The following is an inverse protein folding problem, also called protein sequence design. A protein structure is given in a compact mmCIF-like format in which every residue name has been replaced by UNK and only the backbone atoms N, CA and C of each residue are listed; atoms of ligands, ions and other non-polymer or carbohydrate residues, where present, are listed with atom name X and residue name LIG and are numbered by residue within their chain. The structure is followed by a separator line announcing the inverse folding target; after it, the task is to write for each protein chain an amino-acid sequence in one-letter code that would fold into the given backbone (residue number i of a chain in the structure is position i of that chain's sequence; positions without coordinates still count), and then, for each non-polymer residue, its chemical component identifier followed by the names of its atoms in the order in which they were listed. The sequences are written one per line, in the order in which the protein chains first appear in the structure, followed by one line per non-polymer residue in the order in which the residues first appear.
data_IF_960082794154
#
_entry.id   IF_960082794154
#
_cell.length_a   1.000
_cell.length_b   1.000
_cell.length_c   1.000
_cell.angle_alpha   90.00
_cell.angle_beta   90.00
_cell.angle_gamma   90.00
#
_symmetry.space_group_name_H-M   'P 1'
#
loop_
_entity.id
_entity.type
_entity.pdbx_description
1 polymer ?
#
# COMPACT_ATOMS: atom_id res chain seq x y z
N UNK A 1 0.70 -5.40 71.68
CA UNK A 1 0.55 -5.83 70.17
C UNK A 1 1.55 -4.67 69.03
N UNK A 2 2.49 -5.25 68.98
CA UNK A 2 3.65 -3.98 68.01
C UNK A 2 2.91 -4.53 66.47
N UNK A 3 2.79 -3.00 65.61
CA UNK A 3 2.08 -3.40 64.34
C UNK A 3 3.51 -3.07 63.65
N UNK A 4 3.82 -4.08 62.87
CA UNK A 4 4.89 -4.14 61.95
C UNK A 4 4.32 -3.29 60.59
N UNK A 5 4.93 -1.82 60.52
CA UNK A 5 4.36 -1.24 58.84
C UNK A 5 5.51 -1.90 57.73
N UNK A 6 5.03 -2.85 57.03
CA UNK A 6 5.78 -3.09 55.93
C UNK A 6 5.84 -1.55 55.19
N UNK A 7 6.72 -1.53 54.22
CA UNK A 7 6.64 -0.16 53.65
C UNK A 7 7.37 -0.87 51.93
N UNK A 8 6.94 -1.62 51.30
CA UNK A 8 7.04 -2.33 50.01
C UNK A 8 7.92 -0.65 49.27
N UNK A 9 8.92 -0.58 49.13
CA UNK A 9 9.83 -0.26 47.78
C UNK A 9 8.71 -0.46 46.44
N UNK A 10 8.01 0.34 45.85
CA UNK A 10 8.08 0.18 44.38
C UNK A 10 9.38 0.39 43.88
N UNK A 11 9.91 -0.32 43.07
CA UNK A 11 11.22 -0.23 42.33
C UNK A 11 10.79 0.67 40.87
N UNK A 12 10.77 1.88 40.75
CA UNK A 12 10.81 2.39 39.55
C UNK A 12 12.08 2.09 38.47
N UNK A 13 11.48 0.61 37.59
CA UNK A 13 12.05 0.36 36.76
C UNK A 13 11.94 1.66 35.67
N UNK A 14 12.94 2.65 35.74
CA UNK A 14 13.23 3.58 34.32
C UNK A 14 13.67 2.62 32.79
N UNK A 15 12.94 2.72 32.69
CA UNK A 15 12.91 1.50 31.61
C UNK A 15 13.87 2.76 30.21
N UNK A 16 15.33 2.43 30.58
CA UNK A 16 15.81 3.35 29.27
C UNK A 16 15.94 2.71 28.11
N UNK A 17 15.38 3.41 26.90
CA UNK A 17 15.75 3.30 25.71
C UNK A 17 16.75 2.29 25.38
N UNK A 18 16.87 0.84 24.88
CA UNK A 18 17.37 0.09 24.32
C UNK A 18 18.37 0.79 22.87
N UNK A 19 19.27 1.28 23.15
CA UNK A 19 19.71 1.66 21.37
C UNK A 19 20.64 0.23 21.18
N UNK A 20 19.66 -0.44 20.15
CA UNK A 20 21.01 -1.56 18.93
C UNK A 20 21.56 -1.11 17.86
N UNK A 21 22.85 -1.37 17.67
CA UNK A 21 23.62 -1.46 16.83
C UNK A 21 22.27 -2.37 15.43
N UNK A 22 22.07 -2.14 14.83
CA UNK A 22 21.27 -3.28 13.57
C UNK A 22 22.65 -3.93 12.81
N UNK A 23 22.70 -5.39 12.98
CA UNK A 23 22.83 -5.95 12.46
C UNK A 23 22.80 -6.11 10.68
N UNK A 24 23.40 -5.72 9.82
CA UNK A 24 22.97 -6.21 8.55
C UNK A 24 23.20 -7.45 7.84
N UNK A 25 22.51 -7.62 7.02
CA UNK A 25 22.27 -9.18 6.48
C UNK A 25 22.52 -8.69 5.02
N UNK A 26 23.01 -8.73 3.70
CA UNK A 26 22.92 -8.70 2.78
C UNK A 26 21.61 -9.68 2.22
N UNK A 27 20.41 -9.53 1.58
CA UNK A 27 19.68 -10.72 1.15
C UNK A 27 19.46 -10.43 -0.42
N UNK A 28 20.05 -9.46 -1.14
CA UNK A 28 19.97 -9.46 -2.71
C UNK A 28 21.26 -8.61 -2.81
N UNK A 29 22.33 -8.88 -4.03
CA UNK A 29 22.95 -7.58 -4.63
C UNK A 29 22.60 -6.26 -4.34
N UNK A 30 23.35 -5.49 -3.36
CA UNK A 30 23.01 -3.79 -3.19
C UNK A 30 21.61 -3.59 -2.11
N UNK A 31 21.10 -5.15 -1.47
CA UNK A 31 20.11 -5.15 -0.70
C UNK A 31 20.49 -5.55 1.01
N UNK A 32 20.14 -5.08 1.65
CA UNK A 32 20.63 -5.31 2.90
C UNK A 32 19.20 -5.17 3.90
N UNK A 33 19.17 -6.10 5.14
CA UNK A 33 18.28 -6.13 5.79
C UNK A 33 18.65 -6.22 7.25
N UNK A 34 17.98 -5.23 8.18
CA UNK A 34 18.29 -5.08 9.21
C UNK A 34 17.09 -5.33 10.15
N UNK A 35 16.91 -5.82 11.39
CA UNK A 35 16.61 -6.24 12.65
C UNK A 35 16.44 -5.48 13.89
N UNK A 36 15.24 -4.72 14.28
CA UNK A 36 15.44 -4.21 15.77
C UNK A 36 14.31 -5.20 16.27
N UNK A 37 14.17 -5.51 17.46
CA UNK A 37 13.12 -5.99 18.53
C UNK A 37 12.33 -7.55 17.94
N UNK A 38 11.86 -7.58 17.88
CA UNK A 38 10.51 -9.18 17.45
C UNK A 38 9.62 -8.06 16.37
N UNK A 39 9.73 -8.36 15.30
CA UNK A 39 9.05 -8.03 14.23
C UNK A 39 7.57 -8.64 14.02
N UNK A 40 6.64 -8.29 13.34
CA UNK A 40 5.38 -8.97 13.52
C UNK A 40 5.57 -9.74 12.04
N UNK A 41 5.01 -10.99 12.01
CA UNK A 41 5.22 -11.98 10.95
C UNK A 41 4.03 -11.34 10.38
N UNK A 42 2.92 -10.79 10.10
CA UNK A 42 2.15 -9.82 9.10
C UNK A 42 3.02 -8.50 8.73
N UNK A 43 3.39 -8.72 7.21
CA UNK A 43 4.24 -7.55 7.11
C UNK A 43 3.52 -7.51 5.09
N UNK A 44 4.23 -6.30 4.65
CA UNK A 44 3.74 -5.47 3.75
C UNK A 44 4.45 -6.89 2.61
N UNK A 45 6.02 -7.32 2.20
CA UNK A 45 6.28 -7.96 1.59
C UNK A 45 5.90 -9.36 1.61
N UNK A 46 5.03 -9.96 3.17
CA UNK A 46 4.74 -10.98 3.15
C UNK A 46 3.39 -11.01 2.77
N UNK A 47 2.52 -10.00 2.57
CA UNK A 47 1.13 -9.32 1.97
C UNK A 47 1.53 -9.68 0.50
N UNK A 48 2.14 -9.25 -0.11
CA UNK A 48 2.57 -8.50 -1.22
C UNK A 48 3.09 -10.31 -1.82
N UNK A 49 3.55 -11.51 -1.43
CA UNK A 49 3.84 -12.54 -1.80
C UNK A 49 4.81 -12.53 -2.67
N UNK A 50 5.58 -11.30 -2.83
CA UNK A 50 6.08 -11.29 -4.69
C UNK A 50 7.89 -12.51 -3.74
N UNK A 51 8.61 -12.83 -4.82
CA UNK A 51 9.36 -13.44 -5.20
C UNK A 51 10.84 -12.67 -5.71
N UNK A 52 12.07 -12.60 -5.51
CA UNK A 52 12.47 -11.41 -5.88
C UNK A 52 13.38 -11.70 -7.02
N UNK A 53 13.81 -10.91 -7.96
CA UNK A 53 13.90 -11.27 -9.35
C UNK A 53 15.34 -11.40 -9.33
N UNK A 54 16.03 -12.66 -9.06
CA UNK A 54 17.12 -12.60 -8.85
C UNK A 54 18.11 -12.56 -10.49
N UNK A 55 17.84 -12.77 -11.36
CA UNK A 55 18.35 -12.51 -12.83
C UNK A 55 18.53 -11.27 -12.97
N UNK A 56 17.62 -10.50 -12.52
CA UNK A 56 17.73 -8.77 -12.60
C UNK A 56 18.41 -8.02 -11.62
N UNK A 57 18.99 -8.70 -10.84
CA UNK A 57 19.54 -8.24 -9.61
C UNK A 57 21.38 -8.20 -10.23
N UNK A 58 21.83 -9.39 -10.86
CA UNK A 58 22.63 -9.93 -11.09
C UNK A 58 23.24 -8.78 -12.56
N UNK A 59 22.32 -8.01 -13.18
CA UNK A 59 22.61 -7.17 -13.99
C UNK A 59 22.65 -5.69 -13.61
N UNK A 60 22.43 -5.09 -12.18
CA UNK A 60 23.24 -3.80 -11.65
C UNK A 60 24.45 -4.04 -11.37
N UNK A 61 24.65 -2.84 -11.25
CA UNK A 61 26.54 -2.41 -10.63
C UNK A 61 26.64 -3.09 -9.24
N UNK A 62 27.82 -3.69 -9.22
CA UNK A 62 28.16 -4.28 -7.69
C UNK A 62 28.06 -2.77 -6.92
N UNK A 63 28.05 -3.07 -5.53
CA UNK A 63 27.90 -1.95 -4.13
C UNK A 63 28.35 -2.63 -3.24
N UNK A 64 28.68 -1.70 -2.28
CA UNK A 64 29.05 -1.92 -1.16
C UNK A 64 27.89 -1.98 0.00
N UNK A 65 27.57 -2.39 0.82
CA UNK A 65 27.32 -1.60 2.47
C UNK A 65 27.53 -0.45 2.24
N UNK A 66 26.34 0.64 2.25
CA UNK A 66 26.86 2.24 2.76
C UNK A 66 27.37 2.70 4.02
N UNK A 67 28.49 3.30 3.94
CA UNK A 67 28.86 3.90 5.60
C UNK A 67 27.92 4.40 6.50
N UNK A 68 26.65 4.89 5.82
CA UNK A 68 25.30 5.28 6.46
C UNK A 68 25.03 3.93 7.35
N UNK A 69 25.03 2.79 6.90
CA UNK A 69 24.65 1.44 7.79
C UNK A 69 25.07 1.57 9.22
N UNK A 70 26.21 2.40 9.19
CA UNK A 70 26.72 2.13 10.76
C UNK A 70 26.07 3.40 11.67
N UNK A 71 25.50 4.25 11.09
CA UNK A 71 25.07 5.48 11.62
C UNK A 71 23.78 5.27 11.87
N UNK A 72 22.65 4.16 11.43
CA UNK A 72 21.27 4.13 11.69
C UNK A 72 21.20 3.14 13.09
N UNK A 73 20.44 4.02 14.01
CA UNK A 73 19.96 3.27 15.30
C UNK A 73 18.65 3.38 15.02
N UNK A 74 18.41 1.65 15.79
CA UNK A 74 17.39 1.19 15.95
C UNK A 74 17.15 1.83 17.84
N UNK A 75 15.64 1.54 18.28
CA UNK A 75 15.41 1.99 19.54
C UNK A 75 13.96 1.15 19.47
N UNK A 76 13.71 0.47 21.14
CA UNK A 76 12.31 0.23 21.42
C UNK A 76 11.88 1.15 22.65
N UNK A 77 10.82 1.70 22.59
CA UNK A 77 10.37 2.04 23.76
C UNK A 77 9.19 2.02 23.81
N UNK A 78 8.42 1.95 25.20
CA UNK A 78 6.73 1.67 25.27
C UNK A 78 6.10 0.44 24.31
N UNK A 79 7.00 -0.46 23.49
CA UNK A 79 6.46 -1.34 22.85
C UNK A 79 6.44 -0.61 21.71
N UNK A 80 7.01 0.41 21.48
CA UNK A 80 7.21 0.66 20.07
C UNK A 80 8.32 0.80 19.46
N UNK A 81 8.89 0.49 18.10
CA UNK A 81 10.19 0.43 17.64
C UNK A 81 10.79 2.42 16.55
N UNK A 82 11.48 2.46 17.14
CA UNK A 82 11.99 3.55 15.85
C UNK A 82 13.43 3.65 15.32
N UNK A 83 13.16 4.20 14.63
CA UNK A 83 14.77 3.94 13.81
C UNK A 83 15.18 5.26 13.09
N UNK A 84 16.43 5.78 13.73
CA UNK A 84 17.12 6.81 13.13
C UNK A 84 18.30 6.92 12.17
N UNK A 85 18.01 7.73 11.12
CA UNK A 85 19.21 7.30 9.85
C UNK A 85 19.78 8.96 9.58
N UNK A 86 20.65 8.87 9.81
CA UNK A 86 21.63 10.43 9.57
C UNK A 86 20.99 10.92 7.85
N UNK A 87 21.02 12.49 7.91
CA UNK A 87 20.57 13.17 6.67
C UNK A 87 21.90 14.16 6.80
N UNK A 88 22.57 14.24 5.81
CA UNK A 88 23.68 15.29 4.96
C UNK A 88 22.88 16.62 4.96
N UNK A 89 23.72 17.72 5.00
CA UNK A 89 22.89 19.27 5.19
C UNK A 89 22.05 19.53 3.70
N UNK A 90 22.63 18.92 2.67
CA UNK A 90 21.69 19.18 1.72
C UNK A 90 20.76 18.08 1.05
N UNK A 91 20.57 16.67 1.52
CA UNK A 91 20.63 15.60 1.24
C UNK A 91 18.98 15.81 1.14
N UNK A 92 18.27 15.44 0.07
CA UNK A 92 16.21 15.40 -0.25
C UNK A 92 16.31 13.96 -0.52
N UNK A 93 14.84 13.79 0.10
CA UNK A 93 14.28 12.62 -0.06
C UNK A 93 12.87 12.49 -0.36
N UNK A 94 12.81 11.31 -1.54
CA UNK A 94 11.79 11.37 -2.64
C UNK A 94 11.33 10.16 -2.33
N UNK A 95 9.56 9.62 -2.00
CA UNK A 95 8.40 8.86 -1.64
C UNK A 95 7.87 8.57 -1.19
N UNK A 96 7.80 7.98 -0.18
CA UNK A 96 6.86 7.62 1.00
C UNK A 96 5.62 7.48 0.35
N UNK A 97 5.39 6.88 -0.72
CA UNK A 97 3.97 6.70 -1.34
C UNK A 97 3.81 8.25 -2.41
N UNK A 98 2.26 8.16 -2.58
CA UNK A 98 1.76 8.71 -3.92
C UNK A 98 1.24 10.25 -3.00
N UNK A 99 2.41 11.21 -3.26
CA UNK A 99 2.12 12.37 -3.11
C UNK A 99 1.76 13.37 -3.91
N UNK A 100 0.64 14.62 -3.36
CA UNK A 100 0.38 15.06 -4.76
C UNK A 100 0.61 16.43 -5.10
N UNK A 101 1.25 17.14 -3.37
CA UNK A 101 1.92 18.54 -3.87
C UNK A 101 3.23 18.88 -4.02
N UNK A 102 4.27 17.74 -3.77
CA UNK A 102 5.18 18.12 -3.40
C UNK A 102 6.40 16.21 -3.72
N UNK A 103 7.25 16.62 -4.91
CA UNK A 103 7.75 15.80 -5.15
C UNK A 103 9.14 15.40 -3.79
N UNK A 104 9.53 16.41 -3.03
CA UNK A 104 10.21 16.47 -2.29
C UNK A 104 10.20 16.82 -0.96
N UNK A 105 10.33 15.55 0.21
CA UNK A 105 9.72 15.43 1.48
C UNK A 105 10.26 15.90 2.63
N UNK A 106 11.95 15.97 2.59
CA UNK A 106 12.89 16.86 3.59
C UNK A 106 11.58 18.03 4.16
N UNK A 107 11.70 17.76 5.79
CA UNK A 107 11.10 18.65 6.25
C UNK A 107 9.50 18.45 6.68
N UNK A 108 9.24 17.57 5.94
CA UNK A 108 7.82 17.26 6.53
C UNK A 108 7.87 15.83 7.86
N UNK A 109 6.77 16.16 8.11
CA UNK A 109 5.22 14.75 9.01
C UNK A 109 4.89 14.37 8.15
N UNK A 110 4.82 12.43 8.24
CA UNK A 110 3.88 11.81 7.27
C UNK A 110 3.57 11.04 8.45
N UNK A 111 2.31 10.97 8.01
CA UNK A 111 1.62 9.60 8.73
C UNK A 111 0.96 8.98 7.55
N UNK A 112 2.01 7.98 7.58
CA UNK A 112 1.72 7.01 6.72
C UNK A 112 0.39 6.11 6.55
N UNK A 113 -0.74 6.03 6.34
CA UNK A 113 -2.19 5.71 6.28
C UNK A 113 -3.06 6.14 4.71
N UNK A 114 -3.17 4.80 4.45
CA UNK A 114 -4.25 4.58 3.47
C UNK A 114 -5.75 5.14 3.76
N UNK A 115 -5.77 6.72 2.69
CA UNK A 115 -6.68 6.89 2.85
C UNK A 115 -7.01 7.90 1.61
N UNK A 116 -8.00 8.01 0.75
CA UNK A 116 -8.13 8.40 -0.83
C UNK A 116 -8.37 9.47 -0.73
N UNK A 117 -8.59 10.15 0.45
CA UNK A 117 -9.18 11.55 0.93
C UNK A 117 -8.06 12.27 1.37
N UNK A 118 -6.60 12.19 1.23
CA UNK A 118 -5.43 13.07 2.07
C UNK A 118 -5.52 14.46 1.29
N UNK A 119 -5.56 14.11 0.27
CA UNK A 119 -5.20 15.92 -0.40
C UNK A 119 -3.83 16.86 -0.17
N UNK A 120 -2.78 16.06 1.16
CA UNK A 120 -1.95 16.96 1.67
C UNK A 120 -0.65 16.25 1.77
N UNK A 121 0.06 16.94 1.72
CA UNK A 121 1.29 15.97 1.61
C UNK A 121 1.90 15.72 2.81
N UNK A 122 0.97 15.11 3.89
CA UNK A 122 1.31 14.57 5.34
C UNK A 122 0.95 12.73 5.76
N UNK A 123 1.45 12.31 4.14
CA UNK A 123 1.22 10.89 4.65
C UNK A 123 0.13 10.12 4.17
N UNK A 124 -1.01 10.74 4.43
CA UNK A 124 -2.33 9.95 4.34
C UNK A 124 -2.53 9.96 2.56
N UNK A 125 -2.81 8.90 1.99
CA UNK A 125 -2.89 9.28 0.28
C UNK A 125 -3.13 8.02 0.20
N UNK A 126 -3.53 7.38 -1.28
CA UNK A 126 -4.62 6.17 -1.78
C UNK A 126 -3.61 5.25 -1.38
N UNK A 127 -1.83 5.52 -1.93
CA UNK A 127 -1.14 4.26 -1.67
C UNK A 127 0.40 5.26 -0.88
N UNK A 128 -0.10 4.44 0.74
CA UNK A 128 1.05 5.54 1.73
C UNK A 128 2.20 4.24 1.64
N UNK A 129 3.26 4.75 0.96
CA UNK A 129 4.55 3.31 1.20
C UNK A 129 5.85 3.73 1.85
N UNK A 130 5.91 2.45 2.27
CA UNK A 130 7.39 3.11 3.58
C UNK A 130 8.68 2.92 3.29
N UNK A 131 8.67 3.34 1.80
CA UNK A 131 9.84 3.04 0.82
C UNK A 131 10.55 4.78 0.48
N UNK A 132 11.52 5.07 0.88
CA UNK A 132 12.44 6.11 0.43
C UNK A 132 13.96 6.18 -0.50
N UNK A 133 13.74 6.95 -1.38
CA UNK A 133 15.07 7.18 -2.00
C UNK A 133 15.41 8.88 -1.00
N UNK A 134 16.75 8.62 -1.34
CA UNK A 134 17.91 9.80 -0.83
C UNK A 134 18.62 10.36 -2.24
N UNK A 135 18.82 11.48 -2.20
CA UNK A 135 19.71 12.64 -3.56
C UNK A 135 21.15 12.07 -3.26
N UNK A 136 21.30 11.59 -1.79
CA UNK A 136 22.59 10.38 -1.33
C UNK A 136 23.05 9.04 -1.96
N UNK A 137 22.31 8.52 -2.75
CA UNK A 137 22.66 7.47 -3.72
C UNK A 137 22.07 5.81 -2.29
N UNK A 138 21.03 6.32 -1.94
CA UNK A 138 20.52 5.12 -1.39
C UNK A 138 19.18 5.09 -0.91
N UNK A 139 18.63 4.05 -0.32
CA UNK A 139 16.80 3.85 0.06
C UNK A 139 16.64 3.01 0.85
N UNK A 140 15.93 3.69 1.78
CA UNK A 140 15.30 2.82 3.13
C UNK A 140 13.69 2.21 2.74
N UNK A 141 13.47 0.67 3.19
CA UNK A 141 11.91 0.61 3.00
C UNK A 141 12.04 -0.29 4.58
N UNK A 142 10.85 -0.13 5.38
CA UNK A 142 10.43 -0.45 6.31
C UNK A 142 9.03 -1.56 6.20
N UNK A 143 9.67 -2.50 6.86
CA UNK A 143 8.43 -3.53 6.48
C UNK A 143 7.31 -4.04 7.35
N UNK A 144 6.83 -3.23 7.11
CA UNK A 144 5.69 -3.03 8.19
C UNK A 144 4.45 -2.61 7.46
N UNK A 145 3.31 -3.44 7.91
CA UNK A 145 1.67 -3.22 7.65
C UNK A 145 1.00 -2.45 8.55
N UNK A 146 1.94 -1.83 9.92
CA UNK A 146 1.03 -0.63 11.10
C UNK A 146 1.37 0.53 10.44
N UNK A 147 0.34 1.69 10.80
CA UNK A 147 0.55 2.99 10.41
C UNK A 147 1.82 3.89 10.90
N UNK A 148 2.49 3.91 10.03
CA UNK A 148 4.18 4.49 10.05
C UNK A 148 3.92 6.17 10.49
N UNK A 149 4.59 6.94 11.62
CA UNK A 149 4.76 8.23 11.34
C UNK A 149 6.21 8.56 10.96
N UNK A 150 6.51 9.30 10.16
CA UNK A 150 7.75 9.53 9.86
C UNK A 150 7.90 10.80 10.20
N UNK A 151 9.22 11.48 10.86
CA UNK A 151 9.73 12.17 11.30
C UNK A 151 10.67 12.72 9.85
N UNK A 152 10.50 13.23 8.23
CA UNK A 152 11.52 13.15 7.42
C UNK A 152 12.40 14.17 7.34
N UNK A 153 13.57 14.51 8.01
CA UNK A 153 14.06 15.61 8.38
C UNK A 153 13.78 16.55 9.14
N UNK A 154 12.32 16.10 10.00
CA UNK A 154 11.83 17.39 10.87
C UNK A 154 12.27 16.71 12.57
N UNK A 155 11.92 17.55 13.09
CA UNK A 155 12.23 17.36 15.06
C UNK A 155 13.46 17.58 15.36
N UNK A 156 14.51 18.21 15.12
CA UNK A 156 15.94 18.49 15.65
C UNK A 156 15.76 17.96 17.03
N UNK A 157 16.84 17.11 17.28
CA UNK A 157 17.24 16.60 18.30
C UNK A 157 18.35 17.61 19.56
N UNK A 158 18.32 17.64 20.23
CA UNK A 158 18.93 18.89 21.01
C UNK A 158 20.58 18.32 21.33
N UNK A 159 20.30 16.90 21.40
CA UNK A 159 22.07 16.02 21.24
C UNK A 159 22.15 15.77 19.69
N UNK A 160 21.57 16.31 18.79
CA UNK A 160 22.76 16.09 17.69
C UNK A 160 23.79 16.66 17.33
N UNK A 161 24.86 16.42 16.48
CA UNK A 161 25.88 16.67 16.25
C UNK A 161 25.49 17.79 15.31
N UNK A 162 24.72 18.21 14.37
CA UNK A 162 24.46 18.81 13.29
C UNK A 162 23.07 19.60 13.62
N UNK A 163 22.74 19.72 14.89
CA UNK A 163 21.17 20.61 15.41
C UNK A 163 21.39 21.77 14.26
N UNK A 164 20.20 22.06 14.22
CA UNK A 164 20.33 23.79 13.13
C UNK A 164 20.58 24.32 14.62
N UNK A 165 21.21 25.50 14.29
CA UNK A 165 21.71 26.53 14.77
C UNK A 165 20.57 27.44 15.05
N UNK A 166 20.65 28.57 15.95
CA UNK A 166 18.83 28.95 16.41
C UNK A 166 19.40 30.67 16.09
N UNK A 167 18.56 30.76 15.19
CA UNK A 167 18.17 32.26 14.88
C UNK A 167 17.24 33.35 15.23
N UNK A 168 17.94 34.31 15.16
CA UNK A 168 16.49 35.30 15.78
C UNK A 168 15.33 35.76 14.84
N UNK A 169 14.35 35.79 15.08
CA UNK A 169 12.97 35.79 14.29
C UNK A 169 13.09 37.21 13.72
N UNK A 170 13.24 37.67 14.70
CA UNK A 170 13.26 39.51 14.63
C UNK A 170 14.05 40.14 13.85
N UNK A 171 15.33 39.44 13.29
CA UNK A 171 16.35 40.36 12.80
C UNK A 171 17.23 39.47 11.54
N UNK A 172 16.86 38.04 11.44
CA UNK A 172 17.23 36.68 10.37
C UNK A 172 16.02 36.13 9.69
N UNK A 173 16.18 37.48 8.15
CA UNK A 173 15.13 36.80 7.47
C UNK A 173 15.00 35.32 6.94
N UNK A 174 15.36 34.57 7.46
CA UNK A 174 15.99 32.65 7.11
C UNK A 174 14.77 32.36 7.85
N UNK A 175 14.85 32.66 9.13
CA UNK A 175 14.01 32.05 10.24
C UNK A 175 12.83 31.25 10.04
N UNK A 176 13.36 29.85 10.27
CA UNK A 176 11.96 29.43 10.39
C UNK A 176 11.78 28.80 11.17
N UNK A 177 10.09 28.66 11.79
CA UNK A 177 9.82 27.67 12.94
C UNK A 177 9.66 25.72 12.94
N UNK A 178 10.67 25.65 11.70
CA UNK A 178 10.95 24.41 11.12
C UNK A 178 11.77 24.02 10.33
N UNK A 179 12.70 24.15 11.26
CA UNK A 179 14.28 23.82 10.55
C UNK A 179 14.60 22.62 10.44
N UNK A 180 15.26 22.03 9.38
CA UNK A 180 15.48 20.61 8.83
C UNK A 180 16.41 20.13 10.03
N UNK A 181 15.94 19.08 10.86
CA UNK A 181 16.54 18.03 11.01
C UNK A 181 17.60 17.48 10.33
N UNK A 182 18.92 16.90 10.96
CA UNK A 182 19.49 16.05 10.40
C UNK A 182 19.96 14.41 10.58
N UNK A 183 18.07 13.74 10.55
CA UNK A 183 18.19 12.69 10.72
C UNK A 183 16.53 12.48 9.98
N UNK A 184 16.26 11.41 9.53
CA UNK A 184 14.92 10.83 9.13
C UNK A 184 14.87 9.75 10.33
N UNK A 185 13.38 10.14 11.09
CA UNK A 185 13.19 9.36 12.24
C UNK A 185 11.59 8.35 12.01
N UNK A 186 11.56 7.18 11.92
CA UNK A 186 10.38 6.42 11.96
C UNK A 186 10.09 5.91 12.60
N UNK A 187 8.98 5.98 13.47
CA UNK A 187 7.82 5.58 14.13
C UNK A 187 7.18 4.23 13.61
N UNK A 188 7.63 3.20 14.82
CA UNK A 188 6.66 1.86 13.78
C UNK A 188 5.62 1.43 15.25
N UNK A 189 4.87 1.45 15.26
CA UNK A 189 3.72 0.86 16.51
C UNK A 189 3.68 -0.80 16.32
N UNK A 190 4.87 -1.40 16.85
CA UNK A 190 5.12 -2.35 17.05
C UNK A 190 5.94 -2.90 18.04
N UNK A 191 6.57 -3.89 18.58
CA UNK A 191 7.68 -3.99 19.10
C UNK A 191 9.00 -5.16 18.76
N UNK A 192 8.90 -4.71 16.89
CA UNK A 192 10.13 -4.74 16.43
C UNK A 192 9.67 -4.67 14.72
N UNK A 193 11.05 -4.46 13.96
CA UNK A 193 10.62 -4.33 12.40
C UNK A 193 12.08 -4.67 12.20
N UNK A 194 11.47 -4.57 10.72
CA UNK A 194 12.75 -5.24 9.51
C UNK A 194 12.71 -3.45 8.82
N UNK A 195 14.03 -3.78 8.87
CA UNK A 195 14.80 -2.16 7.70
C UNK A 195 15.59 -2.89 6.45
N UNK A 196 14.94 -2.35 5.69
CA UNK A 196 15.90 -2.37 4.41
C UNK A 196 16.74 -1.68 3.62
N UNK A 197 17.62 -1.55 3.47
CA UNK A 197 18.48 -0.65 3.45
C UNK A 197 19.19 -0.52 1.62
N UNK A 198 18.81 0.18 0.47
CA UNK A 198 19.35 -0.70 -1.02
C UNK A 198 20.20 0.60 -1.60
N UNK A 199 21.03 0.27 -2.20
CA UNK A 199 22.27 1.26 -2.42
C UNK A 199 22.30 1.22 -3.91
N UNK A 200 23.02 2.16 -4.45
CA UNK A 200 23.34 1.83 -5.98
C UNK A 200 23.93 3.50 -6.14
N UNK A 201 24.58 3.42 -7.66
CA UNK A 201 25.36 4.66 -8.08
C UNK A 201 24.41 6.03 -8.83
N UNK A 202 23.26 5.11 -8.68
CA UNK A 202 22.31 6.71 -9.07
C UNK A 202 21.21 6.37 -8.28
N UNK A 203 20.08 7.06 -7.88
CA UNK A 203 18.92 7.06 -7.19
C UNK A 203 18.19 6.65 -7.99
N UNK A 204 18.00 5.42 -9.48
CA UNK A 204 17.33 4.99 -10.30
C UNK A 204 17.99 3.73 -9.88
N UNK A 205 19.18 3.57 -9.75
CA UNK A 205 19.17 1.74 -9.41
C UNK A 205 18.73 1.29 -8.05
N UNK A 206 18.75 2.32 -7.19
CA UNK A 206 18.15 2.04 -5.86
C UNK A 206 16.65 1.54 -6.03
N UNK A 207 15.44 2.56 -6.85
CA UNK A 207 14.54 2.16 -7.39
C UNK A 207 14.35 1.10 -7.93
N UNK A 208 15.22 0.53 -9.19
CA UNK A 208 15.62 -0.90 -9.71
C UNK A 208 15.80 -1.77 -8.61
N UNK A 209 16.43 -1.89 -7.93
CA UNK A 209 16.34 -3.00 -6.61
C UNK A 209 15.71 -3.14 -5.88
N UNK A 210 14.73 -1.97 -5.01
CA UNK A 210 13.84 -1.85 -4.58
C UNK A 210 12.17 -2.81 -5.72
N UNK A 211 12.22 -2.16 -6.47
CA UNK A 211 11.11 -3.04 -8.04
C UNK A 211 12.01 -4.26 -8.05
N UNK A 212 12.38 -4.50 -7.78
CA UNK A 212 13.08 -5.92 -8.25
C UNK A 212 13.23 -6.92 -6.54
N UNK A 213 13.46 -6.47 -5.98
CA UNK A 213 12.96 -7.38 -4.11
C UNK A 213 11.26 -7.22 -4.18
N UNK A 214 10.58 -6.51 -4.73
CA UNK A 214 9.04 -6.37 -4.49
C UNK A 214 8.40 -7.31 -6.34
N UNK A 215 9.38 -8.20 -6.34
CA UNK A 215 9.17 -9.32 -7.16
C UNK A 215 8.97 -8.70 -8.77
N UNK A 216 9.81 -7.45 -8.82
CA UNK A 216 9.82 -6.80 -10.66
C UNK A 216 8.30 -6.29 -11.35
N UNK A 217 8.87 -5.74 -12.07
CA UNK A 217 7.66 -5.69 -13.37
C UNK A 217 7.01 -6.48 -14.22
N UNK A 218 5.69 -6.11 -14.48
CA UNK A 218 4.97 -6.93 -15.21
C UNK A 218 4.77 -6.52 -16.56
N UNK A 219 4.97 -7.53 -18.00
CA UNK A 219 4.72 -7.31 -19.11
C UNK A 219 3.31 -6.95 -19.39
N UNK A 220 2.34 -6.23 -19.45
CA UNK A 220 1.53 -6.07 -19.29
C UNK A 220 1.06 -6.15 -21.37
N UNK A 221 -0.21 -7.34 -21.52
CA UNK A 221 -0.25 -7.83 -22.58
C UNK A 221 -0.74 -6.15 -24.05
N UNK A 222 -0.21 -6.19 -24.84
CA UNK A 222 -0.40 -5.48 -25.89
C UNK A 222 -1.26 -4.62 -25.66
N UNK A 223 -3.09 -5.30 -25.50
CA UNK A 223 -4.06 -4.41 -25.99
C UNK A 223 -4.38 -3.71 -24.31
N UNK A 224 -3.48 -4.10 -23.57
CA UNK A 224 -3.68 -3.62 -22.15
C UNK A 224 -2.74 -2.05 -21.85
N UNK A 225 -1.87 -1.80 -22.89
CA UNK A 225 -1.46 -0.66 -23.06
C UNK A 225 -2.33 0.24 -24.02
N UNK A 226 -3.18 -0.27 -24.63
CA UNK A 226 -4.21 0.42 -26.04
C UNK A 226 -5.32 1.79 -25.23
N UNK A 227 -5.54 2.19 -26.41
CA UNK A 227 -7.12 2.74 -25.89
C UNK A 227 -7.71 2.61 -25.28
N UNK A 228 -7.95 2.83 -23.91
CA UNK A 228 -9.55 2.48 -23.04
C UNK A 228 -10.61 3.39 -23.06
N UNK A 229 -11.62 3.14 -23.26
CA UNK A 229 -13.24 3.80 -23.06
C UNK A 229 -13.46 3.77 -21.70
N UNK A 230 -13.86 4.05 -20.88
CA UNK A 230 -15.03 4.06 -19.49
C UNK A 230 -16.63 4.41 -20.35
N UNK A 231 -17.28 3.61 -19.87
CA UNK A 231 -18.72 3.89 -20.33
C UNK A 231 -19.59 4.76 -19.08
N UNK A 232 -20.54 5.32 -19.46
CA UNK A 232 -21.42 5.57 -18.60
C UNK A 232 -22.21 4.83 -17.74
N UNK A 233 -22.02 4.77 -16.32
CA UNK A 233 -22.95 4.30 -15.76
C UNK A 233 -23.60 3.11 -15.83
N UNK A 234 -25.11 3.93 -16.49
CA UNK A 234 -26.46 3.26 -17.11
C UNK A 234 -26.31 2.38 -18.29
N UNK A 235 -25.13 2.28 -18.95
CA UNK A 235 -24.83 1.70 -20.55
C UNK A 235 -25.45 0.83 -20.16
N UNK A 236 -26.63 0.49 -21.65
CA UNK A 236 -26.63 -0.86 -21.77
C UNK A 236 -25.86 -2.09 -22.57
N UNK A 237 -26.02 -3.18 -22.94
CA UNK A 237 -25.15 -4.02 -23.75
C UNK A 237 -25.21 -2.96 -25.23
N UNK A 238 -26.67 -2.82 -25.57
CA UNK A 238 -26.39 -1.50 -27.14
C UNK A 238 -26.14 -0.83 -26.68
N UNK A 239 -25.92 0.56 -26.19
CA UNK A 239 -25.23 1.46 -25.67
C UNK A 239 -23.47 1.43 -26.25
N UNK A 240 -23.09 0.17 -25.28
CA UNK A 240 -21.59 -0.29 -25.36
C UNK A 240 -21.37 -0.59 -26.50
N UNK A 241 -22.03 -1.56 -27.74
CA UNK A 241 -21.79 -1.84 -28.68
C UNK A 241 -21.82 -0.20 -30.04
N UNK A 242 -22.77 0.38 -29.86
CA UNK A 242 -23.10 1.17 -30.78
C UNK A 242 -22.08 2.21 -30.24
N UNK A 243 -21.39 2.38 -28.94
CA UNK A 243 -19.93 3.04 -28.55
C UNK A 243 -18.74 3.09 -29.42
N UNK A 244 -18.64 1.22 -29.01
CA UNK A 244 -17.51 0.73 -30.13
C UNK A 244 -17.22 0.98 -31.48
N UNK A 245 -18.75 0.65 -31.94
CA UNK A 245 -19.40 0.74 -33.55
C UNK A 245 -18.65 2.46 -34.12
N UNK A 246 -18.92 3.52 -33.22
CA UNK A 246 -18.83 4.98 -33.33
C UNK A 246 -17.31 4.92 -33.70
N UNK A 247 -16.52 4.52 -32.47
CA UNK A 247 -14.71 4.82 -32.36
C UNK A 247 -14.18 4.17 -33.83
N UNK A 248 -15.09 2.63 -34.46
CA UNK A 248 -14.74 2.25 -35.62
C UNK A 248 -15.04 2.72 -36.54
N UNK A 249 -16.26 3.74 -37.14
CA UNK A 249 -16.57 4.14 -38.24
C UNK A 249 -15.86 5.55 -38.02
N UNK A 250 -14.95 5.89 -36.86
CA UNK A 250 -14.19 7.14 -37.44
C UNK A 250 -12.85 6.89 -37.29
N UNK A 251 -12.26 5.87 -37.25
CA UNK A 251 -11.35 5.28 -37.50
C UNK A 251 -10.32 5.32 -36.27
N UNK A 252 -10.93 5.61 -35.03
CA UNK A 252 -10.36 5.95 -34.00
C UNK A 252 -10.31 4.59 -32.79
N UNK A 253 -8.75 3.94 -32.32
CA UNK A 253 -8.47 2.92 -31.85
C UNK A 253 -8.86 2.33 -30.48
N UNK A 254 -9.51 1.70 -30.62
CA UNK A 254 -10.29 0.89 -29.12
C UNK A 254 -9.58 -0.54 -29.03
N UNK A 255 -8.75 -0.37 -27.84
CA UNK A 255 -8.66 -1.98 -27.44
C UNK A 255 -9.65 -2.30 -26.28
N UNK A 256 -9.81 -1.57 -25.69
CA UNK A 256 -10.76 -2.44 -24.46
C UNK A 256 -11.88 -1.07 -23.84
N UNK A 257 -13.17 -1.78 -23.57
CA UNK A 257 -13.97 -0.62 -23.04
C UNK A 257 -14.12 -1.03 -21.50
N UNK A 258 -14.03 -0.41 -20.64
CA UNK A 258 -14.92 -0.65 -18.83
C UNK A 258 -15.88 -0.12 -18.56
N UNK A 259 -16.57 -1.05 -18.28
CA UNK A 259 -18.12 -1.23 -17.56
C UNK A 259 -17.69 -0.59 -16.34
N UNK A 260 -19.04 0.83 -16.37
CA UNK A 260 -19.11 1.90 -14.92
C UNK A 260 -19.71 0.51 -13.93
N UNK A 261 -20.03 1.07 -12.89
CA UNK A 261 -20.80 0.26 -11.65
C UNK A 261 -22.08 -0.35 -12.31
N UNK A 262 -22.65 -0.16 -13.18
CA UNK A 262 -24.19 -0.09 -13.74
C UNK A 262 -24.15 -1.55 -14.55
N UNK A 263 -23.33 -1.82 -14.40
CA UNK A 263 -23.06 -3.41 -15.19
C UNK A 263 -23.80 -4.26 -14.39
N UNK A 264 -23.46 -3.96 -12.67
CA UNK A 264 -24.04 -5.16 -11.79
C UNK A 264 -25.38 -4.52 -11.48
N UNK A 265 -26.45 -5.82 -11.09
CA UNK A 265 -27.59 -5.65 -10.68
C UNK A 265 -27.60 -4.30 -9.44
N UNK A 266 -26.79 -4.67 -8.53
CA UNK A 266 -25.84 -3.54 -7.74
C UNK A 266 -24.48 -3.12 -7.14
N UNK A 267 -24.14 -2.13 -6.77
CA UNK A 267 -22.46 -1.70 -6.99
C UNK A 267 -22.37 -1.18 -5.64
N UNK A 268 -23.01 -0.44 -4.68
CA UNK A 268 -22.59 -0.18 -3.93
C UNK A 268 -23.65 -0.41 -2.24
N UNK A 269 -23.28 -1.80 -1.85
CA UNK A 269 -22.24 -2.48 -2.31
C UNK A 269 -22.29 -3.55 -3.60
N UNK A 270 -21.61 -4.33 -3.98
CA UNK A 270 -21.76 -4.82 -5.07
C UNK A 270 -21.89 -6.72 -4.97
N UNK A 271 -23.30 -6.93 -5.83
CA UNK A 271 -23.94 -8.37 -6.21
C UNK A 271 -22.58 -9.28 -7.19
N UNK A 272 -21.79 -8.73 -7.56
CA UNK A 272 -21.23 -9.28 -8.55
C UNK A 272 -21.86 -9.93 -9.71
N UNK A 273 -22.72 -9.66 -9.98
CA UNK A 273 -24.15 -9.96 -10.88
C UNK A 273 -24.82 -9.19 -12.29
N UNK A 274 -24.65 -9.43 -13.09
CA UNK A 274 -24.75 -8.79 -14.24
C UNK A 274 -26.59 -8.62 -14.19
N UNK A 275 -26.46 -7.10 -14.32
CA UNK A 275 -28.06 -6.29 -14.72
C UNK A 275 -28.76 -7.25 -15.73
N UNK A 276 -29.86 -7.98 -15.44
CA UNK A 276 -30.42 -8.86 -16.56
C UNK A 276 -31.38 -7.50 -17.38
N UNK A 277 -31.43 -6.65 -16.86
CA UNK A 277 -32.23 -5.79 -17.62
C UNK A 277 -31.13 -5.20 -18.94
N UNK A 278 -30.45 -4.44 -18.85
CA UNK A 278 -29.34 -3.92 -19.61
C UNK A 278 -28.01 -4.78 -20.14
N UNK A 279 -27.93 -6.10 -19.44
CA UNK A 279 -26.85 -7.06 -20.05
C UNK A 279 -27.88 -8.47 -20.20
N UNK A 280 -29.02 -8.60 -20.86
CA UNK A 280 -29.77 -10.12 -20.76
C UNK A 280 -29.45 -10.63 -21.17
N UNK A 281 -27.88 -10.73 -21.94
CA UNK A 281 -27.03 -11.92 -22.25
C UNK A 281 -25.51 -11.41 -22.11
N UNK A 282 -24.86 -11.61 -21.07
CA UNK A 282 -23.60 -11.19 -20.84
C UNK A 282 -22.67 -11.98 -21.94
N UNK A 283 -22.62 -13.26 -21.83
CA UNK A 283 -21.98 -13.68 -23.19
C UNK A 283 -22.11 -13.78 -24.33
N UNK A 284 -22.46 -13.44 -24.47
CA UNK A 284 -23.31 -13.19 -26.35
C UNK A 284 -22.78 -11.87 -26.17
N UNK A 285 -22.88 -10.93 -25.14
CA UNK A 285 -22.49 -9.77 -25.61
C UNK A 285 -20.99 -9.14 -25.26
N UNK A 286 -20.06 -10.44 -24.29
CA UNK A 286 -19.07 -10.29 -24.19
C UNK A 286 -17.76 -10.74 -25.60
N UNK A 287 -18.17 -12.14 -26.24
CA UNK A 287 -18.27 -12.86 -27.45
C UNK A 287 -18.68 -11.71 -28.51
N UNK A 288 -19.37 -10.92 -28.88
CA UNK A 288 -19.61 -9.99 -29.67
C UNK A 288 -18.60 -8.34 -30.01
N UNK A 289 -17.98 -8.25 -28.78
CA UNK A 289 -17.14 -7.34 -28.21
C UNK A 289 -15.99 -8.07 -28.88
N UNK A 290 -15.36 -9.01 -27.79
CA UNK A 290 -14.36 -9.53 -28.19
C UNK A 290 -14.23 -10.01 -30.20
N UNK A 291 -15.07 -10.63 -31.37
CA UNK A 291 -15.07 -10.34 -32.54
C UNK A 291 -14.58 -9.40 -32.94
N UNK A 292 -15.24 -8.18 -32.47
CA UNK A 292 -14.66 -6.79 -32.86
C UNK A 292 -13.41 -6.38 -32.25
N UNK A 293 -12.50 -7.56 -31.61
CA UNK A 293 -11.61 -7.20 -31.31
C UNK A 293 -10.93 -6.15 -30.06
N UNK A 294 -12.20 -5.58 -29.55
CA UNK A 294 -12.51 -4.92 -28.42
C UNK A 294 -12.72 -5.60 -26.74
N UNK A 295 -11.73 -5.48 -25.83
CA UNK A 295 -12.13 -6.23 -24.84
C UNK A 295 -12.95 -5.74 -23.54
N UNK A 296 -13.84 -6.41 -23.06
CA UNK A 296 -14.18 -5.47 -21.49
C UNK A 296 -13.81 -5.92 -20.52
N UNK A 297 -13.61 -4.97 -19.76
CA UNK A 297 -12.86 -4.73 -18.45
C UNK A 297 -14.13 -4.14 -17.60
N UNK A 298 -14.28 -4.64 -16.26
CA UNK A 298 -15.64 -4.81 -15.41
C UNK A 298 -15.24 -3.45 -14.32
N UNK A 299 -15.79 -2.53 -13.94
CA UNK A 299 -15.26 -1.63 -12.27
C UNK A 299 -16.02 -2.77 -11.72
N UNK A 300 -15.21 -3.40 -10.38
CA UNK A 300 -16.05 -3.68 -8.90
C UNK A 300 -14.51 -3.03 -7.83
N UNK A 301 -15.67 -3.49 -6.58
CA UNK A 301 -15.00 -3.61 -5.11
C UNK A 301 -15.36 -4.60 -4.81
N UNK A 302 -14.57 -4.85 -3.47
CA UNK A 302 -14.92 -6.27 -2.34
C UNK A 302 -16.02 -6.44 -1.97
N UNK A 303 -16.83 -5.35 -1.44
CA UNK A 303 -17.74 -5.33 -0.62
C UNK A 303 -18.92 -5.91 -0.42
N UNK A 304 -19.34 -7.11 -0.55
CA UNK A 304 -20.75 -8.01 -0.70
C UNK A 304 -22.32 -8.10 -0.45
N UNK A 305 -22.66 -7.26 -1.09
CA UNK A 305 -23.66 -6.92 -1.06
C UNK A 305 -25.00 -7.95 -0.25
N UNK A 306 -25.76 -7.63 0.46
CA UNK A 306 -26.73 -8.75 1.11
C UNK A 306 -27.56 -9.40 -0.04
N UNK A 307 -27.52 -8.70 -1.05
CA UNK A 307 -28.68 -9.27 -2.43
C UNK A 307 -27.83 -10.20 -2.68
N UNK A 308 -26.55 -9.99 -2.85
CA UNK A 308 -25.51 -11.09 -3.59
C UNK A 308 -25.67 -12.58 -3.02
N UNK A 309 -25.10 -13.48 -4.69
CA UNK A 309 -25.73 -14.97 -4.05
C UNK A 309 -24.09 -15.41 -3.11
N UNK A 310 -23.74 -15.01 -2.60
CA UNK A 310 -22.14 -15.15 -2.05
C UNK A 310 -22.20 -15.08 -0.57
N UNK A 311 -23.52 -14.17 -0.61
CA UNK A 311 -23.38 -13.36 0.62
C UNK A 311 -23.38 -14.35 1.68
N UNK A 312 -24.44 -15.31 1.57
CA UNK A 312 -24.47 -16.22 3.17
C UNK A 312 -22.95 -16.86 3.56
N UNK A 313 -22.41 -17.42 2.10
CA UNK A 313 -21.22 -18.07 2.17
C UNK A 313 -20.28 -17.30 2.76
N UNK A 314 -20.01 -15.89 2.16
CA UNK A 314 -18.73 -14.84 2.84
C UNK A 314 -19.21 -14.40 4.55
N UNK A 315 -20.56 -14.28 4.83
CA UNK A 315 -20.79 -13.92 6.01
C UNK A 315 -19.69 -14.55 6.98
N UNK A 316 -19.41 -15.34 7.61
CA UNK A 316 -18.98 -16.13 8.77
C UNK A 316 -17.17 -15.76 8.43
N UNK A 317 -16.64 -15.51 7.00
CA UNK A 317 -15.50 -15.29 6.51
C UNK A 317 -15.26 -13.89 6.43
N UNK A 318 -16.13 -13.30 7.15
CA UNK A 318 -15.98 -11.66 6.77
C UNK A 318 -15.59 -10.49 7.40
N UNK A 319 -15.00 -9.20 8.16
CA UNK A 319 -14.80 -8.62 9.24
C UNK A 319 -16.14 -7.97 9.80
N UNK A 320 -16.24 -7.32 10.88
CA UNK A 320 -17.36 -7.51 11.93
C UNK A 320 -18.05 -6.07 11.49
N UNK A 321 -17.28 -5.59 10.61
CA UNK A 321 -17.96 -4.36 10.27
C UNK A 321 -18.15 -3.70 8.55
N UNK A 322 -19.07 -3.65 8.24
CA UNK A 322 -19.59 -3.87 7.27
C UNK A 322 -19.03 -1.76 6.63
N UNK A 323 -19.04 -1.98 5.11
CA UNK A 323 -18.79 -0.92 3.99
C UNK A 323 -20.27 -0.79 3.12
N UNK A 324 -20.76 0.54 3.17
CA UNK A 324 -22.26 0.58 2.95
C UNK A 324 -22.79 -0.08 2.40
N UNK A 325 -22.98 -0.92 3.94
CA UNK A 325 -23.82 -2.16 4.37
C UNK A 325 -23.23 -3.45 3.76
N UNK A 326 -22.62 -3.70 2.73
CA UNK A 326 -22.13 -4.50 2.26
C UNK A 326 -21.02 -5.14 3.43
N UNK A 327 -20.73 -6.26 3.74
CA UNK A 327 -19.82 -7.49 4.14
C UNK A 327 -18.29 -7.17 3.36
N UNK A 328 -17.18 -7.00 4.59
CA UNK A 328 -16.12 -6.49 3.53
C UNK A 328 -15.14 -8.54 4.19
N UNK A 329 -15.12 -9.34 2.74
CA UNK A 329 -14.10 -10.32 2.51
C UNK A 329 -13.23 -10.24 3.78
N UNK A 330 -12.61 -11.03 4.25
CA UNK A 330 -11.46 -11.31 4.89
C UNK A 330 -10.45 -11.81 4.23
N UNK A 331 -10.16 -11.32 3.29
CA UNK A 331 -9.17 -11.77 1.77
C UNK A 331 -7.52 -12.53 2.70
N UNK A 332 -7.44 -11.83 3.40
CA UNK A 332 -5.86 -12.66 4.31
C UNK A 332 -6.53 -14.61 4.32
N UNK A 333 -7.58 -14.76 4.57
CA UNK A 333 -8.15 -16.37 4.59
C UNK A 333 -8.34 -16.88 3.35
N UNK A 334 -8.00 -17.91 3.08
CA UNK A 334 -8.21 -18.79 1.89
C UNK A 334 -9.43 -19.27 1.49
N UNK A 335 -10.20 -19.28 2.55
CA UNK A 335 -11.81 -19.35 2.22
C UNK A 335 -12.32 -18.05 1.86
N UNK A 336 -12.42 -17.09 2.28
CA UNK A 336 -13.35 -15.93 2.03
C UNK A 336 -12.09 -15.84 0.27
N UNK A 337 -11.27 -15.83 0.15
CA UNK A 337 -10.51 -15.65 -1.45
C UNK A 337 -11.03 -16.18 -2.44
N UNK A 338 -11.44 -17.87 -2.01
CA UNK A 338 -11.50 -19.04 -2.61
C UNK A 338 -13.17 -18.89 -3.33
N UNK A 339 -14.36 -18.40 -2.07
CA UNK A 339 -15.30 -18.20 -2.51
C UNK A 339 -15.86 -16.62 -3.30
N UNK A 340 -14.56 -15.97 -3.33
CA UNK A 340 -14.96 -14.56 -4.43
C UNK A 340 -14.31 -14.63 -5.45
N UNK A 341 -13.00 -15.36 -5.37
CA UNK A 341 -12.48 -15.58 -6.68
C UNK A 341 -13.18 -17.06 -7.53
N UNK A 342 -13.80 -17.56 -7.00
CA UNK A 342 -14.63 -18.94 -7.53
C UNK A 342 -15.97 -18.22 -8.61
N UNK A 343 -16.65 -17.03 -7.38
CA UNK A 343 -17.68 -16.09 -8.13
C UNK A 343 -17.20 -15.53 -9.62
N UNK A 344 -16.48 -14.67 -9.23
CA UNK A 344 -15.43 -14.04 -10.19
C UNK A 344 -15.27 -15.00 -11.76
N UNK A 345 -14.85 -15.56 -11.63
CA UNK A 345 -14.43 -16.95 -12.56
C UNK A 345 -15.64 -17.18 -13.19
N UNK A 346 -16.72 -18.32 -12.68
CA UNK A 346 -17.60 -18.26 -13.04
C UNK A 346 -18.84 -17.25 -14.10
N UNK A 347 -18.96 -16.14 -13.16
CA UNK A 347 -20.08 -15.08 -13.77
C UNK A 347 -19.14 -14.31 -14.66
N UNK A 348 -17.77 -13.61 -14.56
CA UNK A 348 -17.26 -13.38 -15.78
C UNK A 348 -15.89 -13.75 -16.41
N UNK A 349 -14.97 -14.48 -15.99
CA UNK A 349 -13.64 -14.88 -16.60
C UNK A 349 -14.37 -15.81 -17.51
N UNK A 350 -15.13 -16.55 -17.41
CA UNK A 350 -15.18 -18.24 -18.19
C UNK A 350 -15.95 -17.18 -19.35
N UNK A 351 -16.90 -16.26 -19.39
CA UNK A 351 -17.53 -15.42 -20.47
C UNK A 351 -17.06 -14.60 -21.61
N UNK A 352 -15.60 -14.47 -20.90
CA UNK A 352 -14.61 -13.82 -22.05
C UNK A 352 -14.04 -12.43 -20.97
N UNK A 353 -14.61 -12.01 -20.27
CA UNK A 353 -13.96 -10.63 -19.51
C UNK A 353 -12.69 -10.77 -18.90
N UNK A 354 -11.79 -9.73 -19.56
CA UNK A 354 -10.61 -9.61 -19.19
C UNK A 354 -10.00 -8.52 -18.73
N UNK A 355 -10.53 -8.49 -17.65
CA UNK A 355 -9.83 -7.47 -16.25
C UNK A 355 -10.91 -6.91 -15.67
N UNK A 356 -10.27 -6.43 -14.30
CA UNK A 356 -11.15 -5.26 -13.79
C UNK A 356 -10.18 -3.65 -13.22
N UNK A 357 -11.52 -3.03 -12.97
CA UNK A 357 -11.13 -1.67 -12.32
C UNK A 357 -11.30 -1.96 -11.01
N UNK A 358 -10.49 -2.57 -10.44
CA UNK A 358 -10.69 -2.33 -8.25
C UNK A 358 -10.63 -1.05 -7.89
N UNK A 359 -11.56 -0.94 -7.22
CA UNK A 359 -11.91 0.56 -6.65
C UNK A 359 -12.27 0.62 -5.35
N UNK A 360 -12.00 1.65 -4.40
CA UNK A 360 -12.86 1.97 -3.09
C UNK A 360 -11.93 1.12 -2.59
N UNK A 361 -10.89 -0.05 -2.67
CA UNK A 361 -9.62 -0.56 -1.42
C UNK A 361 -9.10 0.39 -0.90
N UNK A 362 -8.80 1.44 -1.23
CA UNK A 362 -7.74 2.24 -0.63
C UNK A 362 -8.61 3.58 0.36
N UNK A 363 -9.98 3.11 0.68
CA UNK A 363 -11.18 4.00 1.41
C UNK A 363 -10.41 5.31 2.55
N UNK A 364 -11.77 5.68 3.15
CA UNK A 364 -11.07 6.90 4.25
C UNK A 364 -11.86 6.65 5.48
N UNK A 365 -11.41 7.43 6.35
CA UNK A 365 -12.26 7.14 7.44
C UNK A 365 -13.74 7.02 7.83
N UNK A 366 -14.42 7.99 6.73
CA UNK A 366 -15.92 7.69 6.96
C UNK A 366 -16.92 6.96 6.83
N UNK A 367 -16.05 5.75 6.25
CA UNK A 367 -17.08 4.91 5.07
C UNK A 367 -16.35 3.58 5.22
N UNK A 368 -15.17 3.34 5.64
CA UNK A 368 -14.12 2.07 6.20
C UNK A 368 -14.45 1.59 7.34
N UNK A 369 -14.34 0.76 8.04
CA UNK A 369 -14.34 0.10 9.08
C UNK A 369 -13.60 0.50 9.94
N UNK A 370 -13.75 0.53 11.69
CA UNK A 370 -12.85 1.05 12.27
C UNK A 370 -11.50 0.80 12.84
N UNK A 371 -11.22 0.85 13.55
CA UNK A 371 -9.50 0.21 14.02
C UNK A 371 -10.09 -0.92 15.08
N UNK A 372 -11.35 -0.40 15.54
CA UNK A 372 -11.70 -1.51 16.28
C UNK A 372 -12.09 -2.87 15.87
N UNK A 373 -12.66 -3.05 14.30
CA UNK A 373 -13.10 -4.01 13.70
C UNK A 373 -12.01 -5.24 14.30
N UNK A 374 -12.52 -6.52 13.82
CA UNK A 374 -11.91 -7.69 13.75
C UNK A 374 -12.37 -9.11 12.74
N UNK A 375 -11.39 -9.31 12.37
CA UNK A 375 -11.25 -9.76 11.24
C UNK A 375 -11.39 -11.73 11.48
N UNK A 376 -11.80 -13.02 11.02
CA UNK A 376 -11.53 -14.02 11.42
C UNK A 376 -9.76 -14.55 11.02
N UNK A 377 -9.03 -14.00 10.59
CA UNK A 377 -7.92 -14.24 10.34
C UNK A 377 -7.20 -13.46 11.50
N UNK A 378 -7.45 -12.80 12.34
CA UNK A 378 -6.93 -12.15 14.01
C UNK A 378 -5.65 -10.91 13.15
N UNK A 379 -6.16 -10.51 11.98
CA UNK A 379 -5.19 -9.29 11.44
C UNK A 379 -5.89 -8.23 12.14
N UNK A 380 -5.05 -7.30 12.68
CA UNK A 380 -5.49 -6.20 13.08
C UNK A 380 -5.96 -5.17 12.18
N UNK A 381 -7.11 -4.78 12.54
CA UNK A 381 -8.01 -4.04 11.84
C UNK A 381 -7.58 -2.69 10.92
N UNK A 382 -6.39 -1.86 11.33
CA UNK A 382 -5.70 -1.06 10.72
C UNK A 382 -4.34 -1.37 9.96
N UNK A 383 -4.28 -2.93 10.09
CA UNK A 383 -3.15 -3.84 9.19
C UNK A 383 -3.73 -4.23 8.03
N UNK A 384 -5.29 -4.86 8.13
CA UNK A 384 -6.25 -5.38 7.28
C UNK A 384 -6.25 -3.75 6.20
N UNK A 385 -6.11 -2.64 6.80
CA UNK A 385 -6.92 -1.20 6.23
C UNK A 385 -5.85 -1.36 5.55
N UNK A 386 -4.78 -1.03 5.82
CA UNK A 386 -3.26 -0.83 4.97
C UNK A 386 -2.91 -1.74 4.12
N UNK A 387 -3.46 -3.05 3.74
CA UNK A 387 -2.93 -4.19 3.09
C UNK A 387 -3.76 -4.52 1.98
N UNK A 388 -5.10 -4.07 2.25
CA UNK A 388 -7.00 -4.06 1.70
C UNK A 388 -6.38 -4.19 -0.12
N UNK A 389 -5.88 -2.99 -0.18
CA UNK A 389 -5.86 -3.51 -1.67
C UNK A 389 -4.99 -4.10 -2.18
N UNK A 390 -3.87 -4.12 -1.13
CA UNK A 390 -2.82 -5.56 -1.49
C UNK A 390 -3.37 -6.75 -2.13
N UNK A 391 -4.13 -7.24 -1.02
CA UNK A 391 -4.66 -8.83 -0.96
C UNK A 391 -5.72 -8.70 -2.35
N UNK A 392 -6.61 -7.70 -2.51
CA UNK A 392 -7.70 -7.86 -3.60
C UNK A 392 -6.76 -7.14 -4.73
N UNK A 393 -5.51 -6.81 -5.03
CA UNK A 393 -4.83 -6.64 -6.19
C UNK A 393 -4.58 -8.16 -6.57
N UNK A 394 -3.54 -8.88 -5.76
CA UNK A 394 -3.23 -10.58 -5.55
C UNK A 394 -4.12 -11.32 -6.29
N UNK A 395 -5.64 -10.94 -5.07
CA UNK A 395 -6.66 -12.43 -5.52
C UNK A 395 -6.97 -11.99 -6.88
N UNK A 396 -7.23 -11.39 -7.45
CA UNK A 396 -7.62 -10.11 -8.70
C UNK A 396 -6.31 -10.92 -9.87
N UNK A 397 -5.44 -10.86 -10.04
CA UNK A 397 -4.65 -11.15 -10.29
C UNK A 397 -4.26 -12.79 -10.69
N UNK A 398 -4.95 -13.82 -9.77
CA UNK A 398 -5.11 -14.65 -9.71
C UNK A 398 -5.65 -15.03 -10.17
N UNK A 399 -6.51 -15.05 -10.95
CA UNK A 399 -8.02 -15.38 -11.56
C UNK A 399 -7.48 -15.51 -13.04
N UNK A 400 -6.50 -14.33 -13.33
CA UNK A 400 -5.61 -14.96 -15.00
C UNK A 400 -4.12 -15.40 -15.08
N UNK A 401 -3.91 -16.14 -13.85
CA UNK A 401 -2.71 -17.03 -14.10
C UNK A 401 -3.26 -18.45 -14.89
#
# INVERSE_FOLDING_TARGET
MKKILIVGAMALVMLCPVKAQIAWQQVEPGVWKGVVGTPEEYSLLGVAGVTPQKEGFARLPEVTLPQLANEIVGSIQDGKTSFRIPLQRKEQLYGFGLNFQTVHQRGKILNLHVDHYGGRDNGRTHAPVPFYISSSGYGVLINSARYLTVYAGSGARKDSPNAPVAKDRNMDKTWTSAPYSDAVSILVPAPGAEIYLFAGPTPMDVVRRYNLLCGGGTLPPRWGLGFTQRTKKLYTAEDVKNEADEFEQRGFPLDFIGLEPGWQSKAYPCTFEWDATRYPDPAGFVKDMLAKGVRINLWTNPYVSPDSKIYKEMYPVSGSHTVWCGIVPDLAGEKARKIWMDKLEQEHVNIGVSGYKVDEVDGYDRYVWPDVATFPSGIAAEQMRQTYGLWVQRTTAELYK
#
